data_IF_282981514127
#
_entry.id   IF_282981514127
#
_cell.length_a   1.000
_cell.length_b   1.000
_cell.length_c   1.000
_cell.angle_alpha   90.00
_cell.angle_beta   90.00
_cell.angle_gamma   90.00
#
_symmetry.space_group_name_H-M   'P 1'
#
loop_
_entity.id
_entity.type
_entity.pdbx_description
1 polymer ?
#
# COMPACT_ATOMS: atom_id res chain seq x y z
N UNK A 1 8.88 13.26 -20.84
CA UNK A 1 9.09 12.15 -20.41
C UNK A 1 8.45 11.17 -20.04
N UNK A 2 7.94 9.78 -20.12
CA UNK A 2 7.55 9.17 -18.94
C UNK A 2 8.39 8.80 -17.96
N UNK A 3 7.69 8.24 -16.83
CA UNK A 3 8.06 8.08 -15.19
C UNK A 3 7.56 6.42 -15.60
N UNK A 4 9.06 5.05 -15.00
CA UNK A 4 8.07 4.31 -15.01
C UNK A 4 7.21 3.99 -13.65
N UNK A 5 5.71 3.24 -13.81
CA UNK A 5 4.80 3.17 -12.84
C UNK A 5 5.24 2.99 -11.51
N UNK A 6 6.86 2.02 -11.06
CA UNK A 6 7.19 2.14 -9.73
C UNK A 6 7.65 3.24 -9.19
N UNK A 7 8.56 4.33 -10.16
CA UNK A 7 8.58 5.97 -9.92
C UNK A 7 7.39 6.67 -9.41
N UNK A 8 6.51 6.21 -10.39
CA UNK A 8 4.99 7.17 -9.98
C UNK A 8 4.59 7.04 -8.85
N UNK A 9 4.40 5.62 -8.41
CA UNK A 9 3.99 5.28 -6.77
C UNK A 9 4.91 5.35 -5.88
N UNK A 10 6.08 5.55 -6.20
CA UNK A 10 7.04 6.33 -4.81
C UNK A 10 6.66 8.14 -4.68
N UNK A 11 6.62 8.38 -5.78
CA UNK A 11 6.02 10.23 -5.61
C UNK A 11 5.22 10.39 -5.14
N UNK A 12 3.29 9.70 -5.44
CA UNK A 12 2.54 9.42 -4.57
C UNK A 12 2.47 9.26 -3.36
N UNK A 13 3.59 8.70 -3.24
CA UNK A 13 3.47 7.97 -1.41
C UNK A 13 4.71 8.61 -0.62
N UNK A 14 5.32 9.85 -1.85
CA UNK A 14 6.19 10.60 -0.85
C UNK A 14 5.47 10.87 -0.02
N UNK A 15 4.51 11.68 0.18
CA UNK A 15 3.59 12.61 1.66
C UNK A 15 3.23 11.88 2.46
N UNK A 16 3.52 10.73 2.50
CA UNK A 16 2.60 10.13 3.49
C UNK A 16 3.98 9.62 4.39
N UNK A 17 3.54 9.27 5.87
CA UNK A 17 4.44 8.49 6.69
C UNK A 17 5.36 7.02 6.41
N UNK A 18 5.75 7.23 7.18
CA UNK A 18 6.64 5.70 6.92
C UNK A 18 5.83 4.43 7.12
N UNK A 19 4.90 4.29 8.19
CA UNK A 19 4.00 3.90 8.99
C UNK A 19 2.50 4.75 8.74
N UNK A 20 1.66 4.15 7.98
CA UNK A 20 0.24 4.29 7.84
C UNK A 20 -0.83 3.87 8.58
N UNK A 21 -1.55 4.76 8.68
CA UNK A 21 -2.89 3.83 9.54
C UNK A 21 -3.72 3.26 8.24
N UNK A 22 -4.89 2.53 8.57
CA UNK A 22 -5.95 2.00 7.70
C UNK A 22 -6.58 3.05 6.42
N UNK A 23 -6.76 4.07 7.63
CA UNK A 23 -7.61 5.15 6.49
C UNK A 23 -6.69 5.63 5.27
N UNK A 24 -5.28 5.81 5.56
CA UNK A 24 -4.25 6.38 4.46
C UNK A 24 -4.31 5.36 3.81
N UNK A 25 -4.27 4.13 3.81
CA UNK A 25 -3.91 3.00 2.95
C UNK A 25 -5.48 3.17 1.87
N UNK A 26 -6.18 3.01 2.51
CA UNK A 26 -7.54 3.09 1.81
C UNK A 26 -7.73 3.92 1.01
N UNK A 27 -6.91 5.69 1.40
CA UNK A 27 -7.30 6.61 0.35
C UNK A 27 -6.46 6.29 -0.89
N UNK A 28 -5.26 5.89 -0.48
CA UNK A 28 -4.23 5.58 -1.31
C UNK A 28 -4.77 5.13 -2.72
N UNK A 29 -5.51 3.57 -2.04
CA UNK A 29 -5.83 2.97 -2.90
C UNK A 29 -7.11 2.67 -3.61
N UNK A 30 -8.14 3.75 -3.52
CA UNK A 30 -9.20 4.20 -3.35
C UNK A 30 -10.00 3.37 -2.92
N UNK A 31 -10.23 2.30 -1.68
CA UNK A 31 -11.30 1.57 -2.24
C UNK A 31 -11.83 2.01 -0.08
N UNK A 32 -12.53 1.34 0.12
CA UNK A 32 -13.70 1.77 1.62
C UNK A 32 -12.59 0.95 2.55
N UNK A 33 -12.98 1.70 3.43
CA UNK A 33 -12.02 0.36 5.04
C UNK A 33 -12.47 -1.14 5.26
N UNK A 34 -13.68 -1.30 4.58
CA UNK A 34 -14.13 -2.82 5.07
C UNK A 34 -13.07 -3.31 3.73
N UNK A 35 -12.96 -3.01 2.72
CA UNK A 35 -12.06 -3.72 1.68
C UNK A 35 -10.87 -3.92 2.32
N UNK A 36 -10.60 -2.86 2.73
CA UNK A 36 -8.64 -2.52 3.28
C UNK A 36 -8.79 -3.33 4.44
N UNK A 37 -9.92 -3.80 5.30
CA UNK A 37 -9.47 -4.43 6.51
C UNK A 37 -9.39 -5.62 5.77
N UNK A 38 -10.20 -6.29 4.82
CA UNK A 38 -10.28 -7.60 4.36
C UNK A 38 -8.59 -8.02 3.71
N UNK A 39 -8.02 -6.94 3.05
CA UNK A 39 -6.75 -7.07 2.56
C UNK A 39 -5.60 -7.20 3.62
N UNK A 40 -5.72 -6.74 4.56
CA UNK A 40 -4.86 -6.88 5.44
C UNK A 40 -5.28 -8.20 5.96
N UNK A 41 -6.01 -8.69 6.58
CA UNK A 41 -6.82 -10.03 7.11
C UNK A 41 -6.31 -11.32 5.94
N UNK A 42 -6.24 -11.22 4.90
CA UNK A 42 -6.14 -11.93 4.09
C UNK A 42 -4.52 -12.27 3.45
N UNK A 43 -3.77 -11.12 4.02
CA UNK A 43 -2.55 -11.07 4.19
C UNK A 43 -1.80 -10.35 2.88
N UNK A 44 -2.23 -9.61 2.14
CA UNK A 44 -1.97 -9.47 0.68
C UNK A 44 -1.10 -8.19 0.83
N UNK A 45 -1.16 -7.27 2.19
CA UNK A 45 -0.40 -6.50 2.22
C UNK A 45 0.42 -6.87 4.02
N UNK A 46 1.33 -6.82 3.71
CA UNK A 46 2.46 -7.32 5.41
C UNK A 46 1.63 -5.88 6.30
N UNK A 47 1.36 -6.48 7.87
CA UNK A 47 0.93 -4.70 8.14
C UNK A 47 0.80 -5.63 9.98
N UNK A 48 1.50 -4.46 10.73
CA UNK A 48 1.65 -4.85 12.21
C UNK A 48 -0.11 -4.04 13.10
N UNK A 49 -0.44 -5.09 13.98
CA UNK A 49 -1.33 -4.78 14.52
C UNK A 49 -1.16 -4.41 16.11
N UNK A 50 -1.56 -3.23 16.04
CA UNK A 50 -1.06 -2.78 17.85
C UNK A 50 -1.76 -2.08 18.54
N UNK A 51 -2.57 -2.94 19.40
CA UNK A 51 -4.05 -3.21 19.94
C UNK A 51 -5.06 -3.06 18.93
N UNK A 52 -6.11 -2.75 18.69
CA UNK A 52 -6.89 -2.10 17.64
C UNK A 52 -6.09 -1.86 16.32
N UNK A 53 -5.45 -0.80 16.50
CA UNK A 53 -4.70 0.03 14.77
C UNK A 53 -4.24 -0.94 14.22
N UNK A 54 -4.21 -0.87 13.04
CA UNK A 54 -3.54 -1.68 12.28
C UNK A 54 -2.66 -0.58 11.65
N UNK A 55 -1.33 -1.07 11.38
CA UNK A 55 -0.62 0.04 11.26
C UNK A 55 0.41 -0.39 10.07
N UNK A 56 0.52 0.31 8.81
CA UNK A 56 0.86 -0.38 7.43
C UNK A 56 2.42 0.46 6.96
N UNK A 57 3.53 -0.62 6.83
CA UNK A 57 4.48 0.28 6.72
C UNK A 57 4.13 0.49 5.16
N UNK A 58 4.55 1.74 4.37
CA UNK A 58 4.82 2.59 3.33
C UNK A 58 5.50 1.44 2.41
N UNK A 59 6.68 0.65 2.73
CA UNK A 59 7.37 0.00 2.34
C UNK A 59 6.60 -1.13 1.38
N UNK A 60 5.64 -1.83 2.25
CA UNK A 60 4.44 -3.11 2.16
C UNK A 60 3.79 -2.70 0.83
N UNK A 61 3.28 -1.36 0.90
CA UNK A 61 2.06 -0.86 0.38
C UNK A 61 2.59 -0.86 -0.91
N UNK A 62 4.13 -0.30 -1.12
CA UNK A 62 4.66 0.50 -1.91
C UNK A 62 4.77 -1.33 -3.14
N UNK A 63 4.90 -2.16 -2.29
CA UNK A 63 5.54 -3.45 -2.82
C UNK A 63 3.77 -4.67 -3.44
N UNK A 64 2.97 -3.96 -2.66
CA UNK A 64 1.70 -4.56 -3.31
C UNK A 64 1.64 -3.55 -4.15
N UNK A 65 1.67 -2.34 -4.17
CA UNK A 65 1.21 -1.74 -5.34
C UNK A 65 2.06 -2.03 -7.09
N UNK A 66 3.50 -2.06 -6.51
CA UNK A 66 4.19 -2.68 -7.46
C UNK A 66 4.14 -4.29 -8.34
N UNK A 67 3.51 -5.14 -7.27
CA UNK A 67 3.28 -6.55 -8.22
C UNK A 67 1.80 -6.30 -8.23
N UNK A 68 0.85 -5.38 -7.77
CA UNK A 68 -0.54 -5.14 -8.47
C UNK A 68 -0.81 -4.57 -10.07
N UNK A 69 0.37 -3.67 -10.55
CA UNK A 69 0.26 -3.41 -11.69
C UNK A 69 1.08 -4.46 -12.39
N UNK A 70 1.64 -5.89 -12.40
CA UNK A 70 2.60 -6.58 -13.06
C UNK A 70 4.11 -6.06 -13.19
N UNK A 71 4.47 -4.92 -12.77
CA UNK A 71 5.76 -4.41 -13.17
C UNK A 71 6.76 -5.07 -12.72
N UNK A 72 6.73 -5.60 -11.74
CA UNK A 72 7.65 -6.47 -11.21
C UNK A 72 8.12 -7.99 -11.99
N UNK A 73 7.47 -8.27 -12.85
CA UNK A 73 7.57 -9.36 -13.19
C UNK A 73 9.05 -9.74 -14.08
N UNK A 74 8.90 -10.01 -14.03
CA UNK A 74 9.60 -10.67 -14.41
C UNK A 74 10.05 -10.70 -14.61
N UNK A 75 10.03 -10.52 -14.76
CA UNK A 75 10.17 -10.97 -14.18
C UNK A 75 10.44 -11.47 -15.18
#
# INVERSE_FOLDING_TARGET
STISQRDAYKLMLKDYPDVMSIEQMCEILSISTKTGYRILREGKILSLKVGRAYRIPKAHLFTYLCIGCGETVNS
#
